data_IF_415975814734
#
_entry.id   IF_415975814734
#
_cell.length_a   1.000
_cell.length_b   1.000
_cell.length_c   1.000
_cell.angle_alpha   90.00
_cell.angle_beta   90.00
_cell.angle_gamma   90.00
#
_symmetry.space_group_name_H-M   'P 1'
#
loop_
_entity.id
_entity.type
_entity.pdbx_description
1 polymer ?
#
# COMPACT_ATOMS: atom_id res chain seq x y z
N UNK A 1 -1.78 -8.17 4.40
CA UNK A 1 -2.30 -6.66 4.48
C UNK A 1 -3.41 -6.65 5.04
N UNK A 2 -4.43 -7.24 4.58
CA UNK A 2 -6.42 -6.85 5.23
C UNK A 2 -6.00 -7.30 6.32
N UNK A 3 -4.97 -8.00 7.00
CA UNK A 3 -5.59 -8.44 8.54
C UNK A 3 -4.62 -7.53 9.16
N UNK A 4 -3.73 -6.86 8.99
CA UNK A 4 -2.90 -5.68 9.58
C UNK A 4 -3.59 -4.18 9.43
N UNK A 5 -4.26 -3.66 8.64
CA UNK A 5 -5.64 -2.91 8.48
C UNK A 5 -6.46 -2.14 9.60
N UNK A 6 -5.47 -1.48 10.27
CA UNK A 6 -6.87 -0.70 11.43
C UNK A 6 -7.28 0.65 11.28
N UNK A 7 -7.75 1.25 11.17
CA UNK A 7 -8.73 2.73 11.01
C UNK A 7 -7.80 3.41 11.49
N UNK A 8 -7.07 4.60 10.58
CA UNK A 8 -6.22 5.82 10.81
C UNK A 8 -4.97 5.13 10.79
N UNK A 9 -4.37 4.22 10.30
CA UNK A 9 -2.75 3.86 9.53
C UNK A 9 -2.75 5.22 8.37
N UNK A 10 -1.60 5.04 8.16
CA UNK A 10 -1.20 5.96 6.64
C UNK A 10 -1.39 4.33 5.55
N UNK A 11 -1.10 4.99 4.34
CA UNK A 11 -1.36 4.62 3.48
C UNK A 11 0.31 3.34 3.05
N UNK A 12 0.86 4.51 3.07
CA UNK A 12 2.41 4.18 3.16
C UNK A 12 2.57 2.74 3.85
N UNK A 13 2.05 3.06 5.27
CA UNK A 13 2.17 1.49 6.23
C UNK A 13 1.88 0.57 5.51
N UNK A 14 0.99 0.61 5.01
CA UNK A 14 0.25 -0.84 4.34
C UNK A 14 1.54 -0.79 3.41
N UNK A 15 1.39 -0.23 2.50
CA UNK A 15 2.60 -0.28 1.06
C UNK A 15 3.69 -1.25 1.58
N UNK A 16 4.18 -0.65 3.12
CA UNK A 16 5.40 -1.61 3.38
C UNK A 16 5.41 -2.51 3.80
N UNK A 17 4.14 -3.24 4.28
CA UNK A 17 3.96 -4.32 4.77
C UNK A 17 3.80 -5.64 3.53
N UNK A 18 2.72 -4.55 2.84
CA UNK A 18 2.79 -5.35 1.27
C UNK A 18 4.24 -6.02 0.63
N UNK A 19 5.29 -4.50 0.17
CA UNK A 19 6.50 -4.91 0.04
C UNK A 19 7.32 -5.85 0.76
N UNK A 20 7.26 -5.54 2.04
CA UNK A 20 7.85 -6.79 3.19
C UNK A 20 7.41 -8.22 2.76
N UNK A 21 6.10 -8.23 2.65
CA UNK A 21 5.54 -9.64 2.25
C UNK A 21 5.96 -10.05 0.79
N UNK A 22 5.65 -9.47 -0.20
CA UNK A 22 6.86 -10.19 -1.45
C UNK A 22 8.38 -10.09 -1.33
N UNK A 23 9.03 -9.53 -0.39
CA UNK A 23 10.57 -10.01 -0.25
C UNK A 23 10.44 -11.23 0.65
N UNK A 24 9.98 -11.27 1.13
CA UNK A 24 9.99 -12.56 2.27
C UNK A 24 9.64 -13.80 1.47
N UNK A 25 8.92 -13.89 0.52
CA UNK A 25 8.72 -15.11 -0.10
C UNK A 25 9.30 -14.77 -1.85
N UNK A 26 10.78 -14.38 -1.43
CA UNK A 26 11.82 -14.33 -2.95
C UNK A 26 11.26 -13.33 -4.21
N UNK A 27 10.33 -12.14 -3.46
CA UNK A 27 10.38 -10.94 -4.82
C UNK A 27 11.43 -10.14 -4.45
N UNK A 28 12.46 -10.57 -5.58
CA UNK A 28 13.28 -8.89 -5.36
C UNK A 28 13.05 -7.35 -5.77
N UNK A 29 11.98 -7.66 -6.28
CA UNK A 29 11.15 -6.23 -6.46
C UNK A 29 9.40 -6.34 -6.57
N UNK A 30 9.14 -4.87 -6.05
CA UNK A 30 7.83 -5.27 -7.08
C UNK A 30 7.76 -4.83 -8.08
N UNK A 31 6.68 -5.25 -9.32
CA UNK A 31 6.35 -5.10 -10.83
C UNK A 31 6.41 -3.42 -11.35
N UNK A 32 5.87 -2.77 -10.33
CA UNK A 32 5.67 -1.55 -10.54
C UNK A 32 5.04 -0.44 -8.90
N UNK A 33 4.97 0.89 -8.87
CA UNK A 33 4.72 1.51 -7.64
C UNK A 33 3.36 0.91 -7.17
N UNK A 34 3.23 0.18 -5.62
CA UNK A 34 1.72 0.05 -5.99
C UNK A 34 1.23 1.22 -5.20
N UNK A 35 -0.29 0.65 -5.90
CA UNK A 35 -1.14 1.90 -5.25
C UNK A 35 -2.02 1.88 -4.15
N UNK A 36 -2.08 2.44 -3.11
CA UNK A 36 -2.49 2.11 -1.71
C UNK A 36 -3.33 3.84 -1.45
N UNK A 37 -4.64 3.38 -1.86
CA UNK A 37 -5.96 4.30 -2.36
C UNK A 37 -6.48 4.40 -0.72
N UNK A 38 -7.05 5.30 -0.03
CA UNK A 38 -8.18 5.52 0.92
C UNK A 38 -9.08 6.41 0.23
N UNK A 39 -10.36 6.16 0.57
CA UNK A 39 -11.41 7.20 0.28
C UNK A 39 -11.83 7.21 -1.34
N UNK A 40 -11.80 8.65 -1.61
CA UNK A 40 -12.14 9.60 -2.73
C UNK A 40 -10.73 9.14 -3.61
N UNK A 41 -9.69 8.74 -2.99
CA UNK A 41 -8.19 8.41 -3.92
C UNK A 41 -8.41 7.57 -4.40
N UNK A 42 -9.30 6.56 -3.85
CA UNK A 42 -9.46 5.17 -4.91
C UNK A 42 -10.48 5.03 -6.17
N UNK A 43 -10.58 6.23 -6.56
CA UNK A 43 -11.18 6.62 -7.75
C UNK A 43 -10.25 7.41 -8.81
N UNK A 44 -8.62 7.60 -8.12
CA UNK A 44 -7.66 8.05 -8.79
C UNK A 44 -6.94 6.96 -9.55
N UNK A 45 -6.70 6.56 -10.66
CA UNK A 45 -6.02 5.49 -11.12
C UNK A 45 -4.43 4.95 -10.99
N UNK A 46 -3.93 6.45 -11.10
CA UNK A 46 -2.65 6.21 -10.87
C UNK A 46 -2.28 6.75 -9.64
N UNK A 47 -2.64 6.95 -8.58
CA UNK A 47 -2.27 7.38 -7.19
C UNK A 47 -1.32 6.72 -6.29
N UNK A 48 0.11 7.38 -6.32
CA UNK A 48 0.83 6.64 -6.19
C UNK A 48 1.85 7.78 -4.72
N UNK A 49 1.48 8.46 -4.49
CA UNK A 49 1.83 9.11 -3.27
C UNK A 49 1.54 8.38 -1.95
N UNK A 50 0.37 7.60 -2.06
CA UNK A 50 0.44 6.48 -0.63
C UNK A 50 0.48 7.56 0.45
N UNK A 51 0.55 8.86 0.85
CA UNK A 51 0.95 9.33 2.03
C UNK A 51 -0.48 9.87 2.94
N UNK A 52 -1.32 9.48 2.54
CA UNK A 52 -2.41 10.33 3.27
C UNK A 52 -2.48 8.90 4.34
N UNK A 53 -3.98 9.57 5.50
CA UNK A 53 -4.18 8.30 6.56
C UNK A 53 -5.63 7.89 6.05
N UNK A 54 -5.70 6.68 6.31
CA UNK A 54 -6.93 5.81 5.92
C UNK A 54 -8.22 6.03 6.51
#
# INVERSE_FOLDING_TARGET
VMSLTVPGMYEYQLESHFEHYCRMNGGQRLAFVPVVAGGERACHIHYTTNELKL
#
